data_IF_191018335778
#
_entry.id   IF_191018335778
#
_cell.length_a   1.000
_cell.length_b   1.000
_cell.length_c   1.000
_cell.angle_alpha   90.00
_cell.angle_beta   90.00
_cell.angle_gamma   90.00
#
_symmetry.space_group_name_H-M   'P 1'
#
loop_
_entity.id
_entity.type
_entity.pdbx_description
1 polymer ?
#
# COMPACT_ATOMS: atom_id res chain seq x y z
N UNK A 1 20.64 -3.81 17.66
CA UNK A 1 21.42 -4.97 16.91
C UNK A 1 19.95 -5.39 15.73
N UNK A 2 20.36 -5.12 14.56
CA UNK A 2 19.45 -5.67 13.52
C UNK A 2 19.12 -7.00 13.71
N UNK A 3 17.81 -7.76 13.11
CA UNK A 3 18.07 -9.09 13.41
C UNK A 3 18.48 -9.37 12.04
N UNK A 4 18.48 -8.91 11.15
CA UNK A 4 18.68 -9.52 9.82
C UNK A 4 20.51 -9.61 9.54
N UNK A 5 21.09 -8.60 10.12
CA UNK A 5 22.37 -8.31 10.68
C UNK A 5 23.05 -9.84 11.22
N UNK A 6 22.11 -10.20 12.30
CA UNK A 6 22.91 -11.46 13.26
C UNK A 6 22.63 -12.94 11.96
N UNK A 7 21.15 -12.80 11.34
CA UNK A 7 21.15 -13.82 10.95
C UNK A 7 22.33 -14.32 9.61
N UNK A 8 22.70 -12.89 8.67
CA UNK A 8 23.84 -12.58 7.86
C UNK A 8 25.03 -12.94 8.42
N UNK A 9 25.38 -12.86 9.58
CA UNK A 9 26.35 -13.22 10.15
C UNK A 9 26.81 -14.98 10.67
N UNK A 10 25.74 -15.31 11.04
CA UNK A 10 25.45 -16.59 11.30
C UNK A 10 25.79 -17.61 10.06
N UNK A 11 25.21 -17.12 8.98
CA UNK A 11 25.57 -17.92 7.51
C UNK A 11 26.49 -17.53 7.06
N UNK A 12 27.29 -16.28 6.99
CA UNK A 12 28.52 -15.86 6.24
C UNK A 12 29.34 -15.96 7.28
N UNK A 13 29.60 -15.74 8.26
CA UNK A 13 30.54 -16.21 8.94
C UNK A 13 31.10 -17.31 9.61
N UNK A 14 29.56 -17.44 10.55
CA UNK A 14 29.83 -18.85 11.36
C UNK A 14 29.70 -20.38 10.02
N UNK A 15 28.65 -20.16 8.82
CA UNK A 15 28.98 -21.17 7.99
C UNK A 15 27.30 -22.12 8.60
N UNK A 16 26.81 -21.54 9.36
CA UNK A 16 25.47 -22.38 9.80
C UNK A 16 24.63 -22.24 8.70
N UNK A 17 23.86 -23.83 8.91
CA UNK A 17 22.73 -23.62 8.28
C UNK A 17 21.53 -23.25 8.73
N UNK A 18 20.59 -22.98 7.69
CA UNK A 18 19.57 -22.49 7.76
C UNK A 18 18.84 -22.68 8.63
N UNK A 19 17.90 -23.90 9.33
CA UNK A 19 17.89 -24.79 9.93
C UNK A 19 18.60 -24.61 11.45
N UNK A 20 19.35 -24.38 11.54
CA UNK A 20 20.33 -24.25 13.15
C UNK A 20 20.43 -22.64 13.58
N UNK A 21 20.24 -21.79 12.28
CA UNK A 21 20.17 -19.83 12.50
C UNK A 21 18.57 -19.96 13.06
N UNK A 22 17.52 -21.08 12.08
CA UNK A 22 16.03 -20.89 12.58
C UNK A 22 16.03 -21.06 13.85
N UNK A 23 16.48 -22.51 14.98
CA UNK A 23 16.56 -22.73 15.90
C UNK A 23 16.92 -22.13 16.83
N UNK A 24 18.40 -21.32 17.03
CA UNK A 24 19.08 -20.38 17.59
C UNK A 24 18.06 -19.00 17.38
N UNK A 25 17.48 -18.43 16.25
CA UNK A 25 17.26 -16.98 16.29
C UNK A 25 15.18 -17.35 16.43
N UNK A 26 14.83 -18.12 16.26
CA UNK A 26 13.23 -18.76 16.74
C UNK A 26 12.29 -18.23 15.67
N UNK A 27 13.29 -17.91 14.49
CA UNK A 27 13.17 -17.33 13.48
C UNK A 27 12.17 -18.69 12.39
N UNK A 28 11.25 -18.71 11.45
CA UNK A 28 11.04 -19.75 10.57
C UNK A 28 12.36 -20.04 9.55
N UNK A 29 12.33 -21.17 8.91
CA UNK A 29 13.22 -21.21 8.20
C UNK A 29 13.05 -20.60 6.55
N UNK A 30 11.64 -20.11 6.68
CA UNK A 30 11.56 -19.95 5.09
C UNK A 30 11.36 -18.19 5.40
N UNK A 31 12.01 -17.15 6.59
CA UNK A 31 12.22 -15.69 6.70
C UNK A 31 13.89 -16.06 6.68
N UNK A 32 14.25 -16.97 7.41
CA UNK A 32 15.93 -17.23 7.57
C UNK A 32 16.53 -16.92 6.28
N UNK A 33 15.97 -17.75 5.30
CA UNK A 33 16.36 -18.36 4.08
C UNK A 33 15.84 -17.34 2.88
N UNK A 34 14.77 -16.17 3.12
CA UNK A 34 14.45 -14.95 1.97
C UNK A 34 15.40 -13.59 3.05
N UNK A 35 15.91 -14.00 3.94
CA UNK A 35 16.26 -12.81 4.59
C UNK A 35 18.05 -13.02 4.36
N UNK A 36 18.66 -14.32 4.47
CA UNK A 36 19.97 -14.50 3.67
C UNK A 36 20.04 -14.23 2.03
N UNK A 37 19.06 -14.19 1.27
CA UNK A 37 19.17 -13.68 0.12
C UNK A 37 19.01 -12.48 -0.53
N UNK A 38 18.02 -11.85 0.36
CA UNK A 38 17.97 -10.66 -0.02
C UNK A 38 19.06 -9.15 0.18
N UNK A 39 18.90 -8.60 -0.53
CA UNK A 39 20.36 -7.39 -1.02
C UNK A 39 20.63 -7.03 0.75
N UNK A 40 21.82 -6.72 0.99
CA UNK A 40 21.86 -5.93 2.19
C UNK A 40 21.06 -4.41 2.68
N UNK A 41 20.93 -3.89 1.50
CA UNK A 41 20.13 -2.77 1.56
C UNK A 41 18.62 -2.52 2.26
N UNK A 42 17.94 -3.67 2.02
CA UNK A 42 16.53 -3.93 1.68
C UNK A 42 16.71 -4.24 3.44
N UNK A 43 15.87 -3.27 4.18
CA UNK A 43 15.29 -3.39 5.71
C UNK A 43 13.74 -4.06 5.02
N UNK A 44 13.62 -5.19 6.05
CA UNK A 44 11.96 -5.69 5.61
C UNK A 44 11.22 -4.87 6.62
N UNK A 45 10.39 -3.45 5.24
CA UNK A 45 9.65 -2.99 5.26
C UNK A 45 8.22 -3.44 5.01
N UNK A 46 7.40 -3.33 6.10
CA UNK A 46 5.87 -3.92 5.80
C UNK A 46 5.03 -2.93 4.57
N UNK A 47 5.26 -3.57 3.57
CA UNK A 47 4.60 -2.98 2.60
C UNK A 47 3.01 -3.26 2.10
N UNK A 48 2.09 -2.65 1.99
CA UNK A 48 1.04 -3.15 1.38
C UNK A 48 0.53 -2.71 -0.10
N UNK A 49 0.60 -3.41 -1.27
CA UNK A 49 0.05 -3.34 -1.94
C UNK A 49 -1.51 -2.47 -1.91
N UNK A 50 -1.37 -1.11 -3.02
CA UNK A 50 -2.95 -0.63 -3.01
C UNK A 50 -4.02 -1.54 -3.50
N UNK A 51 -4.90 -2.10 -2.77
CA UNK A 51 -5.78 -2.99 -3.76
C UNK A 51 -7.07 -2.17 -4.28
N UNK A 52 -7.55 -2.46 -5.23
CA UNK A 52 -8.57 -1.80 -6.17
C UNK A 52 -9.84 -2.05 -5.05
N UNK A 53 -10.37 -0.99 -4.67
CA UNK A 53 -11.62 -0.88 -3.59
C UNK A 53 -12.75 -0.39 -5.02
N UNK A 54 -13.86 -0.56 -4.51
CA UNK A 54 -15.51 0.31 -5.38
C UNK A 54 -15.08 1.00 -5.67
N UNK A 55 -13.83 2.37 -5.73
CA UNK A 55 -13.64 3.74 -6.02
C UNK A 55 -12.76 3.62 -7.20
N UNK A 56 -12.02 2.56 -7.45
CA UNK A 56 -11.16 2.31 -8.26
C UNK A 56 -11.88 2.14 -9.73
N UNK A 57 -12.72 2.19 -10.01
CA UNK A 57 -13.16 1.82 -11.18
C UNK A 57 -14.00 3.58 -11.77
N UNK A 58 -13.96 4.10 -10.80
CA UNK A 58 -14.51 5.63 -11.06
C UNK A 58 -13.30 6.99 -10.61
N UNK A 59 -12.28 6.23 -10.15
CA UNK A 59 -11.20 6.97 -10.27
C UNK A 59 -10.84 8.36 -11.17
N UNK A 60 -10.96 7.78 -12.34
CA UNK A 60 -10.68 8.20 -13.83
C UNK A 60 -12.20 9.44 -14.36
N UNK A 61 -12.81 9.21 -13.91
CA UNK A 61 -14.23 10.22 -13.53
C UNK A 61 -14.18 11.10 -13.00
N UNK A 62 -13.73 10.96 -11.48
CA UNK A 62 -13.35 11.98 -10.67
C UNK A 62 -11.95 12.45 -10.95
N UNK A 63 -11.12 12.23 -11.12
CA UNK A 63 -10.12 12.98 -11.19
C UNK A 63 -10.96 14.03 -12.71
N UNK A 64 -10.99 13.86 -13.58
CA UNK A 64 -11.64 14.33 -14.94
C UNK A 64 -12.67 15.36 -14.18
N UNK A 65 -13.38 15.30 -13.42
CA UNK A 65 -14.52 16.30 -12.71
C UNK A 65 -13.94 17.21 -11.86
N UNK A 66 -13.32 16.63 -10.94
CA UNK A 66 -12.03 18.13 -10.31
C UNK A 66 -11.27 18.61 -10.79
N UNK A 67 -10.23 18.13 -12.23
CA UNK A 67 -9.68 18.92 -13.16
C UNK A 67 -11.08 19.75 -13.87
N UNK A 68 -12.12 19.82 -13.86
CA UNK A 68 -13.08 20.54 -14.74
C UNK A 68 -13.64 21.50 -13.41
N UNK A 69 -13.58 21.30 -12.33
CA UNK A 69 -14.21 22.09 -11.66
C UNK A 69 -13.33 22.79 -10.48
N UNK A 70 -11.89 22.62 -11.01
CA UNK A 70 -11.09 23.48 -10.88
C UNK A 70 -10.76 24.61 -11.14
N UNK A 71 -11.53 24.34 -12.76
CA UNK A 71 -11.23 25.68 -13.72
C UNK A 71 -11.99 26.54 -13.37
N UNK A 72 -13.45 26.53 -12.58
CA UNK A 72 -14.85 26.85 -12.38
C UNK A 72 -14.58 28.05 -11.35
N UNK A 73 -15.30 28.94 -11.07
CA UNK A 73 -15.11 29.86 -10.33
C UNK A 73 -15.99 29.46 -9.17
N UNK A 74 -15.72 29.66 -8.03
CA UNK A 74 -16.14 28.74 -6.65
C UNK A 74 -17.49 28.45 -6.45
N UNK A 75 -18.68 29.08 -7.21
CA UNK A 75 -19.58 29.10 -7.22
C UNK A 75 -20.48 27.97 -7.95
N UNK A 76 -19.49 28.05 -8.96
CA UNK A 76 -20.07 26.83 -10.13
C UNK A 76 -19.37 25.70 -9.80
N UNK A 77 -18.53 25.49 -8.67
CA UNK A 77 -17.94 24.13 -8.41
C UNK A 77 -18.67 23.26 -7.89
N UNK A 78 -18.81 22.07 -8.57
CA UNK A 78 -19.74 20.99 -7.94
C UNK A 78 -18.78 20.88 -6.39
N UNK A 79 -19.82 20.25 -5.53
CA UNK A 79 -19.74 19.61 -4.47
C UNK A 79 -19.71 18.27 -4.63
N UNK A 80 -18.71 18.22 -3.49
CA UNK A 80 -18.41 16.56 -2.83
C UNK A 80 -19.63 15.59 -3.06
N UNK A 81 -20.75 16.06 -2.51
CA UNK A 81 -22.01 15.17 -2.55
C UNK A 81 -22.41 15.35 -3.95
N UNK A 82 -22.34 16.27 -5.07
CA UNK A 82 -22.83 16.60 -6.09
C UNK A 82 -22.22 15.43 -7.17
N UNK A 83 -20.40 15.17 -6.37
CA UNK A 83 -19.76 13.99 -7.55
C UNK A 83 -20.60 12.58 -7.11
N UNK A 84 -20.38 12.48 -6.49
CA UNK A 84 -20.85 11.31 -4.90
C UNK A 84 -22.11 10.82 -5.67
N UNK A 85 -22.98 11.96 -6.04
CA UNK A 85 -24.65 11.25 -6.64
C UNK A 85 -24.37 11.09 -7.79
N UNK A 86 -23.71 12.12 -8.69
CA UNK A 86 -23.20 11.72 -9.97
C UNK A 86 -22.57 9.69 -10.62
N UNK A 87 -21.70 9.98 -9.39
CA UNK A 87 -21.21 7.99 -9.76
C UNK A 87 -22.18 7.46 -9.37
N UNK A 88 -22.55 7.17 -8.35
CA UNK A 88 -23.76 6.61 -7.35
C UNK A 88 -25.24 6.40 -8.86
N UNK A 89 -24.79 7.44 -9.65
CA UNK A 89 -26.39 7.07 -10.59
C UNK A 89 -25.56 6.44 -11.72
N UNK A 90 -24.47 6.76 -11.84
CA UNK A 90 -23.63 5.53 -12.89
C UNK A 90 -23.13 4.18 -12.02
N UNK A 91 -23.99 3.86 -10.85
CA UNK A 91 -23.62 2.35 -10.37
C UNK A 91 -22.62 2.18 -9.62
N UNK A 92 -22.20 3.28 -8.84
CA UNK A 92 -21.38 3.43 -7.27
C UNK A 92 -22.02 2.65 -6.58
N UNK A 93 -21.73 1.55 -5.78
CA UNK A 93 -22.13 0.97 -4.37
C UNK A 93 -21.58 1.15 -3.28
N UNK A 94 -20.30 2.29 -3.47
CA UNK A 94 -19.48 2.51 -1.98
C UNK A 94 -20.24 3.82 -0.94
N UNK A 95 -19.36 4.10 -0.46
CA UNK A 95 -20.19 5.36 0.59
C UNK A 95 -19.32 6.42 -0.11
N UNK A 96 -19.95 7.65 0.50
CA UNK A 96 -20.11 8.90 0.62
C UNK A 96 -18.13 9.25 1.10
N UNK A 97 -17.75 8.87 2.51
CA UNK A 97 -16.93 8.72 3.05
C UNK A 97 -15.49 8.56 2.22
N UNK A 98 -15.57 7.41 1.43
CA UNK A 98 -14.55 7.02 0.15
C UNK A 98 -14.32 8.51 -1.34
N UNK A 99 -15.43 8.68 -1.04
CA UNK A 99 -15.45 10.03 -2.10
C UNK A 99 -14.58 11.16 -1.66
N UNK A 100 -15.01 11.50 -0.44
CA UNK A 100 -14.50 12.51 0.64
C UNK A 100 -13.12 12.45 0.50
N UNK A 101 -12.55 10.83 1.27
CA UNK A 101 -11.18 10.23 1.51
C UNK A 101 -10.56 10.76 0.16
N UNK A 102 -11.37 10.24 -0.98
CA UNK A 102 -10.41 10.43 -2.12
C UNK A 102 -9.90 12.17 -3.02
N UNK A 103 -11.15 13.09 -2.71
CA UNK A 103 -11.33 14.18 -2.96
C UNK A 103 -9.56 15.22 -1.99
N UNK A 104 -9.61 14.63 -0.93
CA UNK A 104 -8.45 14.71 0.66
C UNK A 104 -7.48 14.69 0.13
N UNK A 105 -7.22 13.65 -0.70
CA UNK A 105 -5.79 12.95 -0.64
C UNK A 105 -5.03 13.97 -1.59
#
# INVERSE_FOLDING_TARGET
MDMMGKIRRLHFRDRLSFTEIARRTGLSRNTVKTWVKAPATTQPRYRRSARAGKLTAWHDTLIQALRVDARRPRHERRSGRALHAQIKAAGYRGSYSRVTDFIRA
#
